data_IF_596968185674
#
_entry.id   IF_596968185674
#
_cell.length_a   1.000
_cell.length_b   1.000
_cell.length_c   1.000
_cell.angle_alpha   90.00
_cell.angle_beta   90.00
_cell.angle_gamma   90.00
#
_symmetry.space_group_name_H-M   'P 1'
#
loop_
_entity.id
_entity.type
_entity.pdbx_description
1 polymer ?
#
# COMPACT_ATOMS: atom_id res chain seq x y z
N UNK A 1 -19.47 22.43 2.94
CA UNK A 1 -18.44 21.17 3.31
C UNK A 1 -17.63 21.30 4.35
N UNK A 2 -16.88 21.60 3.79
CA UNK A 2 -15.39 22.54 3.89
C UNK A 2 -15.32 23.65 5.25
N UNK A 3 -16.41 24.49 4.79
CA UNK A 3 -16.73 25.75 5.50
C UNK A 3 -16.80 25.37 6.70
N UNK A 4 -18.28 23.98 7.02
CA UNK A 4 -18.63 23.79 8.46
C UNK A 4 -17.52 23.08 8.48
N UNK A 5 -16.74 22.08 8.10
CA UNK A 5 -15.48 21.29 8.96
C UNK A 5 -14.77 22.23 9.65
N UNK A 6 -14.10 23.64 9.07
CA UNK A 6 -12.96 24.10 9.44
C UNK A 6 -13.69 25.08 10.91
N UNK A 7 -14.64 25.58 10.65
CA UNK A 7 -15.74 26.02 12.17
C UNK A 7 -15.89 25.54 12.63
N UNK A 8 -16.17 23.90 12.90
CA UNK A 8 -16.14 22.78 14.12
C UNK A 8 -15.19 23.03 14.66
N UNK A 9 -13.83 22.61 13.74
CA UNK A 9 -12.27 22.60 14.10
C UNK A 9 -11.97 23.72 14.85
N UNK A 10 -12.51 24.78 14.98
CA UNK A 10 -12.35 26.13 16.22
C UNK A 10 -12.85 25.65 17.16
N UNK A 11 -13.67 24.74 17.28
CA UNK A 11 -14.32 24.57 18.98
C UNK A 11 -13.52 23.50 19.90
N UNK A 12 -13.86 23.46 20.85
CA UNK A 12 -13.48 22.52 21.74
C UNK A 12 -13.99 21.12 21.47
N UNK A 13 -12.75 19.76 20.75
CA UNK A 13 -13.45 18.56 20.39
C UNK A 13 -14.23 18.38 21.09
N UNK A 14 -14.16 18.12 22.91
CA UNK A 14 -15.02 17.54 23.67
C UNK A 14 -16.48 18.07 23.45
N UNK A 15 -17.13 19.30 23.06
CA UNK A 15 -18.17 20.05 22.67
C UNK A 15 -19.03 19.35 21.67
N UNK A 16 -18.25 18.61 20.75
CA UNK A 16 -18.69 18.34 19.85
C UNK A 16 -18.48 16.86 19.45
N UNK A 17 -18.02 16.21 19.74
CA UNK A 17 -16.77 14.51 19.71
C UNK A 17 -18.31 13.84 19.41
N UNK A 18 -18.88 13.83 20.88
CA UNK A 18 -20.34 12.55 21.50
C UNK A 18 -21.37 12.70 19.93
N UNK A 19 -21.53 13.71 19.40
CA UNK A 19 -22.69 14.00 18.17
C UNK A 19 -21.84 13.54 16.96
N UNK A 20 -20.58 13.80 16.77
CA UNK A 20 -19.75 13.41 15.71
C UNK A 20 -19.91 11.79 15.60
N UNK A 21 -19.17 11.08 16.80
CA UNK A 21 -19.34 9.79 16.80
C UNK A 21 -20.61 9.14 16.81
N UNK A 22 -21.73 9.43 17.15
CA UNK A 22 -23.53 9.22 16.78
C UNK A 22 -24.08 9.58 15.44
N UNK A 23 -23.16 9.95 14.81
CA UNK A 23 -23.60 10.45 13.10
C UNK A 23 -24.25 9.29 12.67
N UNK A 24 -25.05 9.34 11.80
CA UNK A 24 -25.63 8.33 10.91
C UNK A 24 -25.70 8.56 9.09
N UNK A 25 -25.51 10.36 9.26
CA UNK A 25 -25.57 9.84 7.92
C UNK A 25 -23.99 10.26 7.30
N UNK A 26 -23.35 9.08 6.58
CA UNK A 26 -22.40 9.02 5.80
C UNK A 26 -21.56 10.09 5.37
N UNK A 27 -22.24 10.99 4.95
CA UNK A 27 -21.02 12.30 4.57
C UNK A 27 -20.92 12.68 5.66
N UNK A 28 -22.06 13.45 6.85
CA UNK A 28 -21.55 13.80 8.21
C UNK A 28 -20.63 13.19 8.74
N UNK A 29 -20.58 12.27 8.55
CA UNK A 29 -20.21 11.07 9.52
C UNK A 29 -18.06 11.16 9.07
N UNK A 30 -17.86 10.76 7.65
CA UNK A 30 -17.00 11.01 7.43
C UNK A 30 -16.43 12.41 7.50
N UNK A 31 -17.08 13.44 7.07
CA UNK A 31 -16.53 14.51 7.47
C UNK A 31 -16.16 14.99 9.03
N UNK A 32 -16.67 14.30 9.68
CA UNK A 32 -17.08 14.85 11.55
C UNK A 32 -15.56 13.78 12.06
N UNK A 33 -15.80 12.48 11.02
CA UNK A 33 -14.36 11.63 11.27
C UNK A 33 -13.00 12.29 11.22
N UNK A 34 -12.92 13.29 10.02
CA UNK A 34 -11.55 14.13 9.27
C UNK A 34 -11.53 14.63 10.34
N UNK A 35 -12.58 15.62 10.72
CA UNK A 35 -12.81 17.01 12.24
C UNK A 35 -11.84 16.46 13.18
N UNK A 36 -12.08 15.18 14.07
CA UNK A 36 -12.06 14.22 15.14
C UNK A 36 -10.64 13.68 14.83
N UNK A 37 -10.20 13.21 13.92
CA UNK A 37 -9.10 12.77 13.57
C UNK A 37 -7.77 14.28 13.11
N UNK A 38 -8.59 15.55 13.07
CA UNK A 38 -7.56 16.42 13.44
C UNK A 38 -7.64 16.76 14.57
N UNK A 39 -8.44 16.92 15.59
CA UNK A 39 -8.62 18.22 16.44
C UNK A 39 -8.40 17.13 17.58
N UNK A 40 -8.88 15.68 17.48
CA UNK A 40 -9.91 14.99 18.83
C UNK A 40 -8.66 14.47 19.42
N UNK A 41 -8.54 13.61 20.69
CA UNK A 41 -8.14 13.17 21.48
C UNK A 41 -7.82 11.71 20.83
N UNK A 42 -6.91 10.94 21.29
CA UNK A 42 -6.78 9.58 20.67
C UNK A 42 -7.66 8.55 21.69
N UNK A 43 -8.45 9.11 22.19
CA UNK A 43 -9.36 8.56 23.44
C UNK A 43 -10.63 8.23 22.45
N UNK A 44 -10.96 9.01 21.12
CA UNK A 44 -11.59 8.84 20.50
C UNK A 44 -11.62 7.65 19.48
N UNK A 45 -10.42 7.41 19.16
CA UNK A 45 -10.32 6.18 18.14
C UNK A 45 -11.22 4.95 17.97
N UNK A 46 -11.36 4.17 18.76
CA UNK A 46 -11.93 2.78 19.05
C UNK A 46 -13.73 3.28 18.12
N UNK A 47 -14.26 4.58 18.98
CA UNK A 47 -15.49 4.80 18.62
C UNK A 47 -15.88 5.28 17.31
N UNK A 48 -14.71 6.17 16.85
CA UNK A 48 -14.62 6.91 15.70
C UNK A 48 -14.79 5.74 14.37
N UNK A 49 -13.61 5.03 14.34
CA UNK A 49 -13.64 3.35 13.38
C UNK A 49 -15.00 2.85 13.68
N UNK A 50 -15.49 2.47 14.50
CA UNK A 50 -16.46 2.04 14.96
C UNK A 50 -18.20 2.74 14.31
N UNK A 51 -18.06 3.81 14.21
CA UNK A 51 -18.99 4.44 13.28
C UNK A 51 -18.76 4.69 11.52
N UNK A 52 -17.41 4.91 11.13
CA UNK A 52 -16.97 4.45 9.88
C UNK A 52 -17.13 3.33 9.64
N UNK A 53 -17.26 2.35 10.31
CA UNK A 53 -17.37 0.99 9.63
C UNK A 53 -18.79 0.41 9.80
N UNK A 54 -19.82 1.55 9.94
CA UNK A 54 -21.06 0.60 9.89
C UNK A 54 -21.23 1.45 8.52
N UNK A 55 -20.60 2.32 7.92
CA UNK A 55 -20.44 3.44 6.22
C UNK A 55 -20.58 2.18 5.72
N UNK A 56 -21.97 1.47 4.59
CA UNK A 56 -21.98 0.85 3.32
C UNK A 56 -21.42 1.34 2.29
N UNK A 57 -20.32 0.95 1.95
CA UNK A 57 -19.35 1.06 1.22
C UNK A 57 -19.40 0.82 -0.65
N UNK A 58 -20.15 -0.06 -0.38
CA UNK A 58 -20.80 0.11 -1.93
C UNK A 58 -22.01 0.99 -2.50
N UNK A 59 -22.63 1.76 -1.87
CA UNK A 59 -23.84 2.43 -1.44
C UNK A 59 -23.59 3.49 -1.41
N UNK A 60 -22.27 4.27 -1.52
CA UNK A 60 -21.48 5.53 -1.42
C UNK A 60 -21.75 5.86 -3.53
N UNK A 61 -21.58 6.90 -3.22
CA UNK A 61 -20.12 7.74 -4.88
C UNK A 61 -19.06 7.42 -4.77
N UNK A 62 -18.69 7.17 -6.07
CA UNK A 62 -17.10 7.26 -6.22
C UNK A 62 -16.42 8.59 -5.10
N UNK A 63 -16.71 9.74 -5.23
CA UNK A 63 -16.20 10.85 -4.35
C UNK A 63 -16.15 10.25 -2.82
N UNK A 64 -17.33 9.88 -2.54
CA UNK A 64 -17.82 9.60 -0.89
C UNK A 64 -17.28 8.43 -0.64
N UNK A 65 -17.08 7.28 -1.61
CA UNK A 65 -16.01 6.13 -1.24
C UNK A 65 -14.19 6.78 -1.03
N UNK A 66 -13.42 7.57 -2.21
CA UNK A 66 -12.81 8.01 -1.86
C UNK A 66 -12.47 8.64 -0.42
N UNK A 67 -13.83 9.59 -0.22
CA UNK A 67 -13.28 10.14 1.12
C UNK A 67 -13.52 9.28 2.33
N UNK A 68 -14.11 8.61 2.05
CA UNK A 68 -14.34 7.64 3.04
C UNK A 68 -12.42 6.91 3.25
N UNK A 69 -12.09 6.38 2.51
CA UNK A 69 -10.65 5.87 2.74
C UNK A 69 -9.76 6.87 3.36
N UNK A 70 -10.17 8.01 2.75
CA UNK A 70 -9.13 9.16 2.65
C UNK A 70 -9.27 9.14 4.71
N UNK A 71 -10.62 9.15 5.18
CA UNK A 71 -10.94 9.37 6.53
C UNK A 71 -10.26 8.30 7.36
N UNK A 72 -10.12 6.83 6.47
CA UNK A 72 -9.49 6.26 7.60
C UNK A 72 -7.91 6.63 7.77
N UNK A 73 -7.36 6.46 6.44
CA UNK A 73 -6.06 6.86 6.57
C UNK A 73 -5.61 8.20 7.33
N UNK A 74 -6.50 8.98 7.50
CA UNK A 74 -5.92 10.29 8.64
C UNK A 74 -6.40 10.00 9.91
N UNK A 75 -7.06 8.95 10.49
CA UNK A 75 -7.27 8.57 11.42
C UNK A 75 -6.16 7.36 11.81
N UNK A 76 -5.79 7.25 11.25
CA UNK A 76 -4.50 5.72 11.17
C UNK A 76 -3.34 6.24 11.49
N UNK A 77 -3.21 7.56 10.55
CA UNK A 77 -1.97 8.56 10.71
C UNK A 77 -1.45 9.33 12.14
N UNK A 78 -3.42 9.55 12.72
CA UNK A 78 -3.39 10.87 13.76
C UNK A 78 -3.55 10.00 14.69
N UNK A 79 -4.37 9.15 15.06
CA UNK A 79 -4.76 8.58 16.01
C UNK A 79 -4.11 6.68 16.26
N UNK A 80 -3.55 6.13 15.18
CA UNK A 80 -3.20 5.15 15.41
C UNK A 80 -3.60 4.32 14.44
N UNK A 81 -3.11 2.82 14.15
CA UNK A 81 -3.26 1.89 13.50
C UNK A 81 -4.93 0.97 13.69
N UNK A 82 -5.49 0.54 13.29
CA UNK A 82 -6.26 -0.58 13.26
C UNK A 82 -5.77 -1.68 14.18
N UNK A 83 -6.93 -1.60 15.03
CA UNK A 83 -6.87 -3.56 15.59
C UNK A 83 -6.64 -4.71 14.78
N UNK A 84 -5.88 -5.95 15.40
CA UNK A 84 -6.52 -6.82 14.56
C UNK A 84 -7.92 -7.03 13.58
N UNK A 85 -8.97 -6.94 14.64
CA UNK A 85 -10.30 -7.17 13.87
C UNK A 85 -10.68 -6.14 13.29
N UNK A 86 -10.25 -4.70 13.52
CA UNK A 86 -11.17 -3.64 12.35
C UNK A 86 -9.89 -3.56 11.27
N UNK A 87 -8.64 -4.13 11.24
CA UNK A 87 -7.60 -4.50 10.19
C UNK A 87 -8.40 -5.43 9.43
N UNK A 88 -9.14 -6.74 9.63
CA UNK A 88 -9.38 -8.20 9.03
C UNK A 88 -10.77 -7.71 8.12
N UNK A 89 -11.35 -7.24 9.37
CA UNK A 89 -13.08 -6.30 8.59
C UNK A 89 -12.69 -5.28 7.39
N UNK A 90 -12.16 -4.81 7.46
CA UNK A 90 -11.78 -3.81 6.28
C UNK A 90 -10.80 -4.53 5.40
N UNK A 91 -10.10 -5.35 5.24
CA UNK A 91 -9.28 -6.40 4.58
C UNK A 91 -10.51 -7.19 3.75
N UNK A 92 -11.08 -7.86 4.41
CA UNK A 92 -12.31 -8.41 3.75
C UNK A 92 -13.33 -7.81 2.73
N UNK A 93 -13.66 -6.35 3.30
CA UNK A 93 -14.63 -5.66 2.70
C UNK A 93 -13.96 -5.04 1.51
N UNK A 94 -12.89 -4.32 1.63
CA UNK A 94 -12.09 -3.58 0.28
C UNK A 94 -11.60 -4.57 -0.65
N UNK A 95 -11.05 -5.70 -0.13
CA UNK A 95 -10.06 -6.16 -1.30
C UNK A 95 -11.00 -6.84 -2.70
N UNK A 96 -12.07 -6.75 -1.87
CA UNK A 96 -13.47 -7.33 -3.52
C UNK A 96 -13.76 -6.20 -4.20
N UNK A 97 -13.17 -4.97 -3.62
CA UNK A 97 -13.39 -3.39 -4.64
C UNK A 97 -11.97 -3.48 -5.16
N UNK A 98 -11.29 -4.16 -5.26
CA UNK A 98 -9.64 -3.81 -5.73
C UNK A 98 -9.25 -4.81 -6.61
N UNK A 99 -8.68 -4.39 -7.72
CA UNK A 99 -9.17 -3.36 -8.89
C UNK A 99 -10.52 -3.20 -9.14
N UNK A 100 -11.05 -1.73 -8.58
CA UNK A 100 -12.53 -1.23 -9.44
C UNK A 100 -12.39 -0.93 -11.01
N UNK A 101 -11.54 -1.16 -11.58
CA UNK A 101 -11.19 -0.03 -12.82
C UNK A 101 -11.67 1.41 -12.79
N UNK A 102 -11.55 2.06 -11.89
CA UNK A 102 -11.69 3.25 -11.75
C UNK A 102 -10.45 4.19 -11.26
N UNK A 103 -9.33 4.71 -11.74
CA UNK A 103 -7.91 4.74 -11.74
C UNK A 103 -7.80 5.54 -10.26
N UNK A 104 -8.66 6.69 -9.96
CA UNK A 104 -8.61 7.49 -9.04
C UNK A 104 -9.06 6.57 -7.52
N UNK A 105 -10.36 5.61 -7.54
CA UNK A 105 -10.54 4.97 -6.51
C UNK A 105 -9.74 3.75 -6.01
N UNK A 106 -8.73 3.60 -7.13
CA UNK A 106 -7.63 1.98 -7.28
C UNK A 106 -6.31 2.72 -6.54
N UNK A 107 -6.19 4.39 -6.63
CA UNK A 107 -5.15 4.45 -6.10
C UNK A 107 -5.58 4.41 -4.50
N UNK A 108 -6.75 5.23 -3.81
CA UNK A 108 -7.19 5.00 -2.79
C UNK A 108 -6.96 3.80 -2.15
N UNK A 109 -7.45 2.29 -3.15
CA UNK A 109 -7.60 1.19 -2.46
C UNK A 109 -6.70 0.72 -2.29
N UNK A 110 -5.43 1.24 -3.19
CA UNK A 110 -4.37 0.28 -3.30
C UNK A 110 -3.30 0.88 -1.90
N UNK A 111 -3.64 1.70 -1.62
CA UNK A 111 -2.86 2.62 -0.44
C UNK A 111 -3.33 1.81 0.94
N UNK A 112 -4.53 1.98 1.08
CA UNK A 112 -5.69 1.32 2.00
C UNK A 112 -4.90 -0.05 1.94
N UNK A 113 -5.00 -1.14 0.87
CA UNK A 113 -4.89 -2.68 1.44
C UNK A 113 -3.21 -3.16 1.13
N UNK A 114 -2.45 -2.50 0.79
CA UNK A 114 -1.24 -2.29 1.05
C UNK A 114 -0.80 -1.77 2.78
N UNK A 115 -1.25 -1.10 2.99
CA UNK A 115 -1.09 -0.08 4.39
C UNK A 115 -1.62 -1.62 5.64
N UNK A 116 -2.84 -2.28 4.76
CA UNK A 116 -3.12 -2.90 5.94
C UNK A 116 -2.79 -4.44 5.41
N UNK A 117 -1.77 -4.57 4.61
CA UNK A 117 -1.06 -5.76 4.28
C UNK A 117 -2.35 -6.92 4.27
N UNK A 118 -3.31 -6.37 3.41
CA UNK A 118 -4.00 -7.43 2.48
C UNK A 118 -3.76 -8.04 1.48
N UNK A 119 -3.88 -9.90 1.55
CA UNK A 119 -3.48 -10.76 1.08
C UNK A 119 -2.65 -10.65 -0.38
N UNK A 120 -4.02 -10.34 -1.08
CA UNK A 120 -3.71 -10.07 -2.61
C UNK A 120 -3.58 -8.77 -2.79
N UNK A 121 -3.40 -7.68 -1.95
CA UNK A 121 -2.95 -6.22 -2.04
C UNK A 121 -1.47 -6.17 -3.02
N UNK A 122 -0.62 -6.69 -2.65
CA UNK A 122 0.71 -7.00 -3.59
C UNK A 122 0.79 -7.53 -4.83
N UNK A 123 0.06 -8.31 -5.52
CA UNK A 123 0.23 -9.02 -6.51
C UNK A 123 -0.77 -8.21 -7.82
N UNK A 124 -2.02 -7.49 -7.21
CA UNK A 124 -2.79 -6.95 -7.47
C UNK A 124 -2.13 -5.08 -8.02
N UNK A 125 -1.43 -5.09 -7.04
CA UNK A 125 -1.09 -3.61 -7.60
C UNK A 125 0.22 -3.72 -8.37
N UNK A 126 1.13 -5.19 -8.31
CA UNK A 126 2.12 -5.18 -9.58
C UNK A 126 1.56 -5.18 -10.85
N UNK A 127 -0.27 -5.97 -10.83
CA UNK A 127 -0.40 -6.31 -12.28
C UNK A 127 -1.05 -5.00 -12.94
N UNK A 128 -1.42 -4.03 -11.52
CA UNK A 128 -1.86 -2.50 -11.90
C UNK A 128 -0.60 -1.58 -12.17
N UNK A 129 0.65 -2.21 -12.16
CA UNK A 129 1.82 -0.92 -12.01
C UNK A 129 2.02 -1.43 -14.10
N UNK A 130 1.67 -3.12 -13.95
CA UNK A 130 2.30 -3.39 -15.21
C UNK A 130 1.47 -2.76 -16.51
N UNK A 131 -0.05 -2.92 -16.30
CA UNK A 131 -0.52 -2.71 -16.99
C UNK A 131 -1.44 -1.13 -17.21
N UNK A 132 -0.77 -0.34 -16.42
CA UNK A 132 -0.75 0.85 -16.38
C UNK A 132 -0.60 2.04 -17.53
N UNK A 133 -1.26 2.74 -18.44
CA UNK A 133 -1.15 3.00 -19.17
C UNK A 133 -0.02 4.32 -19.66
N UNK A 134 -0.15 5.06 -18.30
CA UNK A 134 0.59 6.48 -17.94
C UNK A 134 1.56 6.17 -16.75
N UNK A 135 2.70 6.70 -17.37
CA UNK A 135 3.93 7.01 -16.03
C UNK A 135 3.62 7.37 -15.09
N UNK A 136 2.77 8.21 -14.82
CA UNK A 136 1.95 8.83 -13.68
C UNK A 136 1.61 7.38 -12.52
N UNK A 137 0.71 7.06 -13.55
CA UNK A 137 0.44 5.81 -12.78
C UNK A 137 1.09 4.69 -12.71
N UNK A 138 2.02 4.44 -13.22
CA UNK A 138 3.60 3.03 -13.08
C UNK A 138 4.02 3.95 -11.77
N UNK A 139 4.11 4.98 -11.51
CA UNK A 139 5.11 5.75 -10.39
C UNK A 139 3.77 5.59 -9.32
N UNK A 140 3.39 6.15 -9.54
CA UNK A 140 2.18 5.70 -8.59
C UNK A 140 2.36 4.44 -7.37
N UNK A 141 1.72 3.79 -8.07
CA UNK A 141 2.17 2.01 -7.96
C UNK A 141 3.73 1.43 -7.68
N UNK A 142 4.67 1.84 -8.19
CA UNK A 142 5.66 1.22 -7.94
C UNK A 142 6.67 2.18 -6.65
N UNK A 143 6.11 3.88 -6.44
CA UNK A 143 6.63 4.16 -5.01
C UNK A 143 5.72 3.21 -3.68
N UNK A 144 4.18 3.26 -3.99
CA UNK A 144 3.67 2.39 -2.74
C UNK A 144 4.49 1.12 -2.56
N UNK A 145 4.61 0.20 -3.63
CA UNK A 145 4.93 -1.07 -3.84
C UNK A 145 6.40 -0.83 -2.76
N UNK A 146 7.71 0.11 -2.94
CA UNK A 146 8.94 0.19 -3.06
C UNK A 146 8.86 -0.56 -1.03
N UNK A 147 7.93 -0.21 -0.70
CA UNK A 147 8.03 0.05 1.16
C UNK A 147 7.51 -1.15 1.55
N UNK A 148 6.96 -1.67 0.82
CA UNK A 148 6.33 -3.31 1.25
C UNK A 148 7.52 -4.43 1.42
N UNK A 149 6.73 -4.76 2.85
CA UNK A 149 7.94 -5.73 2.99
C UNK A 149 7.52 -7.32 2.62
N UNK A 150 6.46 -7.18 3.22
CA UNK A 150 5.31 -8.83 2.90
C UNK A 150 4.63 -9.24 1.88
N UNK A 151 3.96 -10.27 1.75
CA UNK A 151 2.95 -10.44 0.52
C UNK A 151 3.52 -10.44 -0.49
N UNK A 152 5.18 -10.50 -1.18
CA UNK A 152 5.47 -10.85 -2.61
C UNK A 152 5.24 -12.32 -2.69
N UNK A 153 5.12 -12.28 -3.95
CA UNK A 153 5.76 -13.85 -4.54
C UNK A 153 6.61 -13.61 -5.65
N UNK A 154 7.02 -14.66 -5.49
CA UNK A 154 8.76 -14.65 -6.81
C UNK A 154 8.61 -13.71 -8.21
N UNK A 155 6.85 -14.18 -8.71
CA UNK A 155 6.28 -13.56 -9.54
C UNK A 155 6.57 -12.46 -9.71
N UNK A 156 5.96 -11.79 -8.93
CA UNK A 156 5.41 -10.52 -8.55
C UNK A 156 7.19 -9.65 -8.39
N UNK A 157 7.97 -10.28 -7.38
CA UNK A 157 9.22 -9.64 -7.40
C UNK A 157 10.07 -9.61 -8.98
N UNK A 158 10.04 -10.88 -9.92
CA UNK A 158 10.47 -10.72 -11.18
C UNK A 158 9.81 -9.97 -11.90
N UNK A 159 8.69 -9.17 -11.96
CA UNK A 159 7.61 -8.60 -12.29
C UNK A 159 8.04 -7.19 -12.14
N UNK A 160 8.03 -6.73 -10.59
CA UNK A 160 8.47 -5.60 -10.21
C UNK A 160 9.94 -5.22 -10.98
N UNK A 161 10.94 -5.98 -10.68
CA UNK A 161 12.14 -5.52 -11.00
C UNK A 161 12.29 -5.58 -12.43
N UNK A 162 11.50 -6.33 -13.37
CA UNK A 162 11.63 -6.46 -14.50
C UNK A 162 11.27 -5.21 -15.05
N UNK A 163 10.30 -4.54 -14.72
CA UNK A 163 9.48 -2.90 -14.72
C UNK A 163 10.49 -1.82 -14.37
N UNK A 164 11.09 -2.09 -13.02
CA UNK A 164 12.27 -1.34 -12.76
C UNK A 164 13.46 -1.42 -13.73
N UNK A 165 13.96 -2.14 -14.47
CA UNK A 165 15.13 -2.13 -15.34
C UNK A 165 14.70 -1.59 -16.36
N UNK A 166 13.61 -1.89 -16.89
CA UNK A 166 12.84 -1.01 -18.60
C UNK A 166 12.66 0.26 -18.01
N UNK A 167 12.25 0.85 -16.79
CA UNK A 167 12.23 2.04 -16.58
C UNK A 167 13.60 3.24 -16.27
N UNK A 168 14.30 2.12 -15.67
CA UNK A 168 15.81 2.90 -15.31
C UNK A 168 16.70 2.76 -17.16
N UNK A 169 16.10 2.67 -17.85
CA UNK A 169 16.71 2.38 -19.61
C UNK A 169 16.15 3.42 -19.81
N UNK A 170 15.16 4.53 -19.25
CA UNK A 170 14.59 5.30 -20.37
C UNK A 170 15.04 6.62 -19.24
N UNK A 171 15.39 7.62 -20.00
CA UNK A 171 16.19 9.11 -19.18
C UNK A 171 15.23 9.43 -18.53
N UNK A 172 15.12 9.12 -17.34
CA UNK A 172 13.66 9.53 -16.56
C UNK A 172 14.30 10.84 -15.26
N UNK A 173 14.62 11.45 -15.40
CA UNK A 173 15.34 12.59 -14.47
C UNK A 173 15.34 11.46 -12.60
N UNK A 174 13.92 12.29 -12.13
CA UNK A 174 13.55 12.09 -10.64
C UNK A 174 13.33 10.96 -10.47
N UNK A 175 13.06 10.20 -11.40
CA UNK A 175 12.24 8.72 -11.23
C UNK A 175 13.54 7.54 -10.58
N UNK A 176 14.90 8.28 -11.05
CA UNK A 176 15.88 7.23 -10.79
C UNK A 176 16.54 6.78 -9.42
N UNK A 177 16.13 8.37 -8.38
CA UNK A 177 16.24 7.70 -7.04
C UNK A 177 15.43 7.36 -6.14
N UNK A 178 13.81 7.17 -6.93
CA UNK A 178 12.85 6.13 -6.30
C UNK A 178 13.05 5.11 -6.72
N UNK A 179 13.62 4.64 -8.05
CA UNK A 179 14.11 3.38 -8.41
C UNK A 179 15.27 2.61 -7.92
N UNK A 180 16.13 3.52 -7.17
CA UNK A 180 17.41 3.02 -6.72
C UNK A 180 16.91 2.53 -5.13
N UNK A 181 16.38 3.43 -4.46
CA UNK A 181 15.09 3.15 -3.17
C UNK A 181 14.54 1.44 -3.35
N UNK A 182 13.76 2.00 -3.97
CA UNK A 182 13.09 0.30 -3.89
C UNK A 182 13.98 -0.72 -4.27
N UNK A 183 14.92 -0.86 -5.47
CA UNK A 183 16.08 -1.74 -5.54
C UNK A 183 17.03 -2.37 -3.82
N UNK A 184 17.40 -1.18 -3.66
CA UNK A 184 18.22 -1.41 -2.32
C UNK A 184 17.05 -2.14 -0.89
N UNK A 185 15.70 -1.63 -1.21
CA UNK A 185 14.82 -2.52 0.41
C UNK A 185 14.73 -3.97 -0.09
N UNK A 186 15.30 -4.36 -1.60
CA UNK A 186 14.60 -5.47 -1.94
C UNK A 186 15.82 -6.74 -2.29
N UNK A 187 16.91 -5.96 -2.14
CA UNK A 187 18.11 -6.51 -2.43
C UNK A 187 18.73 -7.92 -2.35
N UNK A 188 18.35 -8.25 -0.40
CA UNK A 188 18.83 -9.50 -0.41
C UNK A 188 17.68 -10.64 -0.74
N UNK A 189 16.05 -10.04 -1.31
CA UNK A 189 15.36 -11.06 -1.48
C UNK A 189 15.76 -11.38 -3.46
N UNK A 190 16.14 -10.59 -4.53
CA UNK A 190 16.79 -10.61 -5.47
C UNK A 190 17.61 -12.01 -5.79
N UNK A 191 18.25 -11.29 -5.01
CA UNK A 191 20.02 -12.60 -4.87
C UNK A 191 19.31 -14.35 -4.41
N UNK A 192 18.08 -14.15 -3.69
CA UNK A 192 17.36 -15.15 -3.51
C UNK A 192 16.57 -16.19 -4.76
N UNK A 193 15.67 -15.57 -5.56
CA UNK A 193 15.04 -15.44 -6.70
C UNK A 193 16.09 -15.66 -8.17
N UNK A 194 17.22 -15.08 -7.88
CA UNK A 194 18.11 -15.02 -9.32
C UNK A 194 19.13 -16.15 -9.25
N UNK A 195 19.26 -16.72 -8.39
CA UNK A 195 19.97 -17.92 -8.19
C UNK A 195 19.09 -18.95 -9.01
N UNK A 196 19.60 -19.43 -10.27
CA UNK A 196 19.08 -20.50 -11.06
C UNK A 196 19.64 -21.78 -9.87
N UNK A 197 18.58 -22.45 -9.75
CA UNK A 197 18.53 -24.15 -9.66
C UNK A 197 19.22 -24.75 -10.56
N UNK A 198 20.39 -24.62 -11.10
CA UNK A 198 21.50 -25.13 -11.94
C UNK A 198 22.46 -25.82 -11.58
N UNK A 199 21.88 -27.25 -12.12
CA UNK A 199 22.67 -28.10 -12.37
C UNK A 199 23.90 -28.59 -11.42
N UNK A 200 23.86 -29.67 -10.60
CA UNK A 200 25.09 -30.53 -10.23
C UNK A 200 26.12 -30.66 -11.27
N UNK A 201 26.93 -29.80 -11.84
CA UNK A 201 28.09 -29.80 -12.47
C UNK A 201 29.49 -30.56 -12.15
N UNK A 202 29.82 -31.74 -12.35
CA UNK A 202 30.71 -32.34 -12.13
C UNK A 202 31.86 -31.75 -11.82
N UNK A 203 32.01 -31.84 -10.20
CA UNK A 203 33.77 -31.45 -10.13
C UNK A 203 34.92 -32.58 -11.00
N UNK A 204 35.51 -32.11 -12.20
CA UNK A 204 36.82 -32.77 -12.90
C UNK A 204 37.84 -32.70 -11.60
N UNK A 205 38.42 -33.49 -10.74
CA UNK A 205 39.67 -34.10 -10.52
C UNK A 205 40.61 -33.49 -11.46
N UNK A 206 41.16 -32.64 -10.94
CA UNK A 206 42.85 -32.09 -11.65
C UNK A 206 43.57 -33.11 -11.79
N UNK A 207 44.39 -33.99 -12.77
CA UNK A 207 45.17 -35.05 -13.31
C UNK A 207 46.75 -34.08 -12.59
N UNK A 208 46.72 -35.40 -11.55
CA UNK A 208 48.48 -35.10 -11.28
C UNK A 208 49.12 -35.06 -12.24
N UNK A 209 49.66 -34.16 -12.63
CA UNK A 209 51.16 -34.17 -13.32
C UNK A 209 52.17 -34.63 -12.79
N UNK A 210 52.66 -36.01 -12.80
CA UNK A 210 53.93 -36.96 -12.75
C UNK A 210 55.21 -36.03 -13.39
N UNK A 211 55.93 -35.29 -12.29
CA UNK A 211 57.00 -35.59 -13.27
C UNK A 211 58.23 -36.58 -12.96
N UNK A 212 58.21 -37.01 -14.18
CA UNK A 212 59.58 -38.01 -14.23
C UNK A 212 61.00 -37.10 -14.53
N UNK A 213 61.69 -37.50 -13.48
CA UNK A 213 63.09 -37.08 -12.74
C UNK A 213 63.77 -38.04 -14.16
N UNK A 214 65.05 -37.39 -14.97
CA UNK A 214 65.79 -37.55 -15.47
C UNK A 214 67.18 -37.49 -14.98
N UNK A 215 68.38 -37.98 -14.68
CA UNK A 215 69.59 -38.27 -13.89
C UNK A 215 70.44 -37.06 -14.72
#
# INVERSE_FOLDING_TARGET
RYAARTAIEHQPADSWAERALKESNAITAIEGAVALARMGDKKYHPQLLQNLNKIKFKSLKLEQQRDLLRAYGLVFIRMGGPDSGTRSLLTERLSRHYPSGLRSLDHELCQMLLYLNAPDAVSKSVQQLLSANTQADQMFYAYHLRTIKNGWTDNDLASYFGWIQRAEAKPLGQIQALLLEGRQRHQGKIEEVAVPTGGRGRKKQPERLTCVGED
#
